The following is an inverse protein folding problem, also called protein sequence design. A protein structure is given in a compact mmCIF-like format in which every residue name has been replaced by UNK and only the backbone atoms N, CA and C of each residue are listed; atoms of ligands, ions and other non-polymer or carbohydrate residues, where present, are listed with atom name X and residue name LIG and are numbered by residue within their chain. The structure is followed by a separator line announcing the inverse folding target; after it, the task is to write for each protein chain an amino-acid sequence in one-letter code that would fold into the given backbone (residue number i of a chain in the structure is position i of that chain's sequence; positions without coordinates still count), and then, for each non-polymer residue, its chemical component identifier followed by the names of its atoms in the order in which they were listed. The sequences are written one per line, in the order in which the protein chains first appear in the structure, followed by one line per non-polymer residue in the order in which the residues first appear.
data_IF_543226703678
#
_entry.id   IF_543226703678
#
_cell.length_a   1.000
_cell.length_b   1.000
_cell.length_c   1.000
_cell.angle_alpha   90.00
_cell.angle_beta   90.00
_cell.angle_gamma   90.00
#
_symmetry.space_group_name_H-M   'P 1'
#
loop_
_entity.id
_entity.type
_entity.pdbx_description
1 polymer ?
#
# COMPACT_ATOMS: atom_id res chain seq x y z
N UNK A 1 -16.24 5.82 -4.82
CA UNK A 1 -15.83 5.07 -3.50
C UNK A 1 -14.92 6.29 -3.12
N UNK A 2 -14.70 6.92 -1.87
CA UNK A 2 -13.65 7.37 -1.30
C UNK A 2 -12.43 6.85 -0.93
N UNK A 3 -11.14 6.70 -1.68
CA UNK A 3 -10.14 5.59 -1.49
C UNK A 3 -9.16 6.45 -0.68
N UNK A 4 -9.55 6.20 0.51
CA UNK A 4 -8.45 7.04 1.77
C UNK A 4 -7.40 5.83 2.06
N UNK A 5 -6.25 7.07 1.70
CA UNK A 5 -4.71 6.01 2.58
C UNK A 5 -4.92 6.37 4.21
N UNK A 6 -4.91 5.50 4.68
CA UNK A 6 -4.71 5.23 6.57
C UNK A 6 -3.17 4.88 6.72
N UNK A 7 -2.65 5.57 7.55
CA UNK A 7 -1.58 4.64 8.17
C UNK A 7 -1.26 4.84 9.67
N UNK A 8 -1.33 3.83 10.67
CA UNK A 8 -0.80 4.16 11.95
C UNK A 8 -0.04 4.81 12.51
N UNK A 9 -0.28 5.71 13.56
CA UNK A 9 0.50 6.06 14.89
C UNK A 9 2.24 5.33 14.74
N UNK A 10 1.85 4.30 14.28
CA UNK A 10 3.52 3.37 14.46
C UNK A 10 4.27 3.31 13.61
N UNK A 11 3.55 3.56 12.53
CA UNK A 11 4.36 4.16 10.87
C UNK A 11 4.86 5.64 10.64
N UNK A 12 3.89 6.23 11.67
CA UNK A 12 4.41 8.16 11.21
C UNK A 12 5.78 7.65 12.26
N UNK A 13 5.85 7.40 13.77
CA UNK A 13 7.02 7.21 14.24
C UNK A 13 8.50 6.99 13.25
N UNK A 14 7.96 5.91 11.99
CA UNK A 14 9.18 5.49 11.85
C UNK A 14 9.73 6.40 10.46
N UNK A 15 8.99 7.56 9.91
CA UNK A 15 8.98 7.78 8.61
C UNK A 15 10.22 9.11 8.78
N UNK A 16 11.13 8.95 8.07
CA UNK A 16 12.31 9.65 8.33
C UNK A 16 12.64 10.78 7.30
N UNK A 17 11.56 10.87 6.18
CA UNK A 17 11.44 11.44 4.99
C UNK A 17 10.81 12.69 4.85
N UNK A 18 11.52 14.03 4.63
CA UNK A 18 10.24 15.16 5.02
C UNK A 18 8.76 15.24 3.96
N UNK A 19 9.70 14.87 2.80
CA UNK A 19 8.42 14.86 1.81
C UNK A 19 7.60 13.73 2.26
N UNK A 20 7.52 12.59 3.14
CA UNK A 20 6.23 11.70 3.54
C UNK A 20 5.56 12.40 4.35
N UNK A 21 6.35 13.28 5.22
CA UNK A 21 5.29 13.85 6.02
C UNK A 21 4.32 14.95 5.82
N UNK A 22 5.23 15.45 4.71
CA UNK A 22 3.53 16.37 3.81
C UNK A 22 2.81 15.79 3.13
N UNK A 23 3.08 14.44 3.05
CA UNK A 23 1.75 13.60 2.33
C UNK A 23 0.61 13.41 3.34
N UNK A 24 1.31 13.25 5.10
CA UNK A 24 0.01 13.33 6.03
C UNK A 24 -0.61 14.22 6.87
N UNK A 25 -1.85 13.72 6.86
CA UNK A 25 -2.35 14.61 8.18
C UNK A 25 -2.79 14.14 9.65
N UNK A 26 -2.21 14.64 10.22
CA UNK A 26 -2.84 14.61 11.92
C UNK A 26 -3.95 15.73 12.22
N UNK A 27 -4.73 14.97 12.84
CA UNK A 27 -5.68 15.73 13.55
C UNK A 27 -6.91 15.71 12.39
N UNK A 28 -7.42 16.81 13.08
CA UNK A 28 -8.88 17.64 11.97
C UNK A 28 -8.53 18.26 10.63
N UNK A 29 -7.45 18.40 10.54
CA UNK A 29 -7.00 19.27 9.59
C UNK A 29 -7.33 18.85 8.23
N UNK A 30 -8.22 20.16 7.22
CA UNK A 30 -8.52 19.66 6.10
C UNK A 30 -7.39 19.99 4.83
N UNK A 31 -6.61 19.71 5.00
CA UNK A 31 -5.29 19.94 3.65
C UNK A 31 -5.22 19.05 2.73
N UNK A 32 -4.68 19.32 1.25
CA UNK A 32 -4.19 18.57 0.33
C UNK A 32 -3.65 16.93 0.68
N UNK A 33 -3.21 16.90 2.10
CA UNK A 33 -2.52 15.54 2.33
C UNK A 33 -3.73 14.33 2.27
N UNK A 34 -2.84 13.31 1.46
CA UNK A 34 -3.91 12.16 1.41
C UNK A 34 -3.74 11.13 2.25
N UNK A 35 -2.78 11.19 2.97
CA UNK A 35 -2.57 10.38 3.84
C UNK A 35 -3.07 10.65 5.41
N UNK A 36 -4.14 9.67 6.21
CA UNK A 36 -4.61 10.05 7.29
C UNK A 36 -3.91 9.24 8.36
N UNK A 37 -3.54 9.76 9.73
CA UNK A 37 -2.46 9.11 10.73
C UNK A 37 -3.98 9.10 11.29
N UNK A 38 -4.30 7.66 12.17
CA UNK A 38 -4.96 7.11 13.10
C UNK A 38 -4.14 6.44 14.12
N UNK A 39 -4.69 6.26 15.56
CA UNK A 39 -4.28 5.80 16.49
C UNK A 39 -4.76 4.09 16.42
N UNK A 40 -3.71 3.29 16.74
CA UNK A 40 -4.12 1.82 17.12
C UNK A 40 -3.93 1.37 18.09
N UNK A 41 -4.40 0.46 18.47
CA UNK A 41 -4.52 -0.18 19.89
C UNK A 41 -4.29 -2.06 19.07
N UNK A 42 -3.96 -2.79 20.04
CA UNK A 42 -3.29 -4.53 20.33
C UNK A 42 -2.47 -4.51 19.70
N UNK A 43 -1.72 -3.52 18.81
CA UNK A 43 -0.74 -4.14 17.61
C UNK A 43 0.13 -5.17 18.32
N UNK A 44 0.40 -4.66 20.21
CA UNK A 44 1.25 -5.70 20.11
C UNK A 44 0.96 -7.34 20.46
N UNK A 45 0.03 -7.56 20.01
CA UNK A 45 -0.12 -8.61 19.55
C UNK A 45 0.56 -9.64 18.79
N UNK A 46 0.61 -8.68 17.63
CA UNK A 46 2.14 -9.08 16.15
C UNK A 46 3.68 -9.16 16.63
N UNK A 47 3.75 -8.34 17.35
CA UNK A 47 4.99 -8.07 17.92
C UNK A 47 6.12 -8.41 17.96
N UNK A 48 5.72 -9.71 18.32
CA UNK A 48 6.51 -11.31 18.44
C UNK A 48 6.90 -11.85 16.85
N UNK A 49 6.58 -11.11 15.90
CA UNK A 49 6.67 -11.39 14.42
C UNK A 49 6.47 -10.61 13.74
N UNK A 50 6.22 -9.14 13.59
CA UNK A 50 6.46 -8.21 12.88
C UNK A 50 7.38 -7.17 13.45
N UNK A 51 7.49 -6.06 12.90
CA UNK A 51 7.98 -4.59 13.28
C UNK A 51 6.77 -4.13 13.65
N UNK A 52 7.44 -2.72 14.47
CA UNK A 52 6.06 -1.90 15.61
C UNK A 52 5.27 -1.35 13.92
N UNK A 53 6.07 -0.74 12.91
CA UNK A 53 5.56 -0.16 11.57
C UNK A 53 4.07 -1.52 11.02
N UNK A 54 4.56 -2.83 10.61
CA UNK A 54 4.15 -3.43 10.05
C UNK A 54 2.35 -4.10 11.03
N UNK A 55 3.06 -4.36 12.25
CA UNK A 55 2.08 -4.92 13.70
C UNK A 55 1.10 -3.59 13.68
N UNK A 56 1.15 -2.54 13.25
CA UNK A 56 0.13 -1.35 13.50
C UNK A 56 -0.64 -1.79 12.30
N UNK A 57 -0.28 -1.55 11.16
CA UNK A 57 -1.17 -2.18 10.00
C UNK A 57 -1.68 -3.08 9.79
N UNK A 58 -1.39 -3.91 10.44
CA UNK A 58 -2.07 -5.59 10.80
C UNK A 58 -3.10 -4.80 11.44
N UNK A 59 -3.17 -4.51 12.53
CA UNK A 59 -3.99 -4.13 13.65
C UNK A 59 -4.96 -3.21 13.13
N UNK A 60 -4.51 -1.87 12.56
CA UNK A 60 -5.67 -0.94 12.01
C UNK A 60 -6.24 -1.72 10.57
N UNK A 61 -5.87 -2.43 9.74
CA UNK A 61 -6.81 -3.01 8.83
C UNK A 61 -7.61 -3.96 9.12
N UNK A 62 -7.40 -4.72 10.75
CA UNK A 62 -8.43 -5.46 11.23
C UNK A 62 -9.65 -4.85 11.31
N UNK A 63 -8.99 -3.46 12.06
CA UNK A 63 -10.16 -3.17 12.79
C UNK A 63 -11.05 -2.31 11.81
N UNK A 64 -10.56 -2.00 10.59
CA UNK A 64 -11.61 -1.47 9.85
C UNK A 64 -11.58 -2.07 8.69
N UNK A 65 -11.68 -3.40 8.78
CA UNK A 65 -11.84 -4.40 7.44
C UNK A 65 -11.56 -3.90 6.47
N UNK A 66 -10.37 -3.53 6.78
CA UNK A 66 -9.52 -2.48 5.41
C UNK A 66 -8.79 -3.09 4.93
N UNK A 67 -7.59 -3.05 3.87
CA UNK A 67 -6.88 -4.14 2.95
C UNK A 67 -5.24 -3.43 3.04
N UNK A 68 -4.62 -4.18 3.80
CA UNK A 68 -3.66 -3.85 4.72
C UNK A 68 -2.14 -3.88 3.18
N UNK A 69 -1.88 -2.67 3.04
CA UNK A 69 -0.61 -2.68 2.10
C UNK A 69 0.57 -2.59 3.01
N UNK A 70 1.52 -4.23 2.71
CA UNK A 70 2.95 -4.06 2.87
C UNK A 70 3.40 -4.89 2.27
N UNK A 71 4.71 -5.17 1.98
CA UNK A 71 5.43 -6.21 1.21
C UNK A 71 6.02 -7.08 2.38
N UNK A 72 6.29 -6.66 3.23
CA UNK A 72 7.37 -8.21 4.07
C UNK A 72 6.48 -9.55 3.90
N UNK A 73 7.31 -10.44 4.47
CA UNK A 73 6.82 -12.08 4.19
C UNK A 73 5.94 -12.34 5.07
N UNK A 74 6.95 -11.41 6.62
CA UNK A 74 5.96 -12.48 8.07
C UNK A 74 4.92 -11.47 8.04
N UNK A 75 4.73 -10.42 7.26
CA UNK A 75 3.15 -9.40 7.36
C UNK A 75 2.52 -10.11 6.39
N UNK A 76 3.12 -11.06 5.96
CA UNK A 76 2.19 -12.00 4.65
C UNK A 76 1.51 -13.31 5.28
N UNK A 77 2.44 -13.84 5.88
CA UNK A 77 2.03 -14.81 7.02
C UNK A 77 0.85 -14.57 8.34
N UNK A 78 0.96 -13.18 8.87
CA UNK A 78 0.74 -12.92 9.51
C UNK A 78 -0.83 -12.20 9.52
N UNK A 79 -1.30 -11.86 8.01
CA UNK A 79 -2.33 -11.30 7.32
C UNK A 79 -3.20 -12.37 6.95
N UNK A 80 -2.56 -13.36 6.32
CA UNK A 80 -3.09 -14.74 6.61
C UNK A 80 -3.91 -15.27 7.00
N UNK A 81 -3.50 -15.46 8.46
CA UNK A 81 -3.93 -16.40 9.59
C UNK A 81 -4.86 -15.15 10.20
N UNK A 82 -5.01 -13.79 10.09
CA UNK A 82 -5.47 -13.04 10.99
C UNK A 82 -6.96 -12.40 10.05
N UNK A 83 -6.79 -13.28 8.32
CA UNK A 83 -8.67 -13.27 7.58
C UNK A 83 -8.14 -11.63 7.32
N UNK A 84 -7.38 -11.34 7.12
CA UNK A 84 -6.67 -9.72 6.56
C UNK A 84 -6.51 -9.67 5.16
N UNK A 85 -7.38 -8.99 4.66
CA UNK A 85 -6.72 -8.87 2.59
C UNK A 85 -5.52 -8.17 2.83
N UNK A 86 -4.66 -8.36 2.20
CA UNK A 86 -3.00 -7.40 1.51
C UNK A 86 -3.25 -7.45 0.02
N UNK A 87 -2.65 -5.85 0.06
CA UNK A 87 -1.76 -5.70 -1.13
C UNK A 87 -0.20 -5.48 -0.71
N UNK A 88 0.88 -5.28 -1.80
CA UNK A 88 1.89 -4.93 -1.70
C UNK A 88 1.99 -3.78 -2.87
N UNK A 89 3.32 -2.87 -2.76
CA UNK A 89 3.75 -1.94 -3.74
C UNK A 89 3.43 -2.10 -5.28
N UNK A 90 3.87 -2.75 -5.13
CA UNK A 90 3.17 -3.84 -6.93
C UNK A 90 1.39 -3.84 -7.34
N UNK A 91 0.92 -4.33 -6.06
CA UNK A 91 -0.72 -4.21 -6.07
C UNK A 91 -1.05 -2.94 -6.31
N UNK A 92 -0.93 -2.22 -5.75
CA UNK A 92 -1.43 -0.25 -5.97
C UNK A 92 -0.51 0.46 -6.94
N UNK A 93 0.46 -0.07 -7.68
CA UNK A 93 0.94 0.36 -8.70
C UNK A 93 -0.10 -0.24 -10.19
N UNK A 94 -0.78 -1.77 -9.81
CA UNK A 94 -1.16 -2.56 -11.05
C UNK A 94 -2.79 -1.28 -10.56
N UNK A 95 -3.36 -1.48 -9.51
CA UNK A 95 -4.86 -0.93 -9.30
C UNK A 95 -4.88 0.99 -9.75
N UNK A 96 -3.39 1.17 -9.51
CA UNK A 96 -2.88 2.66 -10.55
C UNK A 96 -3.26 3.01 -11.97
N UNK A 97 -2.95 2.02 -12.30
CA UNK A 97 -3.01 1.73 -14.43
C UNK A 97 -4.53 0.99 -14.64
N UNK A 98 -4.93 0.51 -13.61
CA UNK A 98 -6.36 -0.36 -14.20
C UNK A 98 -7.25 0.97 -14.08
N UNK A 99 -7.05 2.03 -12.69
CA UNK A 99 -7.93 2.88 -12.82
C UNK A 99 -7.82 4.51 -13.66
N UNK A 100 -6.90 4.09 -14.15
CA UNK A 100 -5.98 5.39 -15.03
C UNK A 100 -5.26 6.42 -14.30
N UNK A 101 -5.35 6.67 -12.73
CA UNK A 101 -3.88 7.88 -12.27
C UNK A 101 -3.02 7.37 -12.96
N UNK A 102 -1.94 6.37 -13.39
CA UNK A 102 -1.09 5.98 -14.63
C UNK A 102 -1.89 5.96 -15.56
N UNK A 103 -0.93 7.19 -16.61
CA UNK A 103 -1.96 7.70 -17.95
C UNK A 103 -1.44 6.29 -18.90
N UNK A 104 -0.47 5.59 -19.33
CA UNK A 104 -0.30 4.75 -20.18
C UNK A 104 0.66 3.41 -20.08
N UNK A 105 1.07 3.07 -20.76
CA UNK A 105 1.56 1.51 -20.58
C UNK A 105 3.50 2.08 -20.56
N UNK A 106 3.85 3.07 -20.64
CA UNK A 106 5.47 3.99 -21.00
C UNK A 106 5.17 4.20 -19.66
N UNK A 107 4.52 4.90 -18.66
CA UNK A 107 4.78 5.56 -17.56
C UNK A 107 4.30 4.16 -16.71
N UNK A 108 3.75 3.63 -16.60
CA UNK A 108 3.23 2.27 -15.86
C UNK A 108 4.97 1.22 -16.18
N UNK A 109 5.25 1.62 -17.49
CA UNK A 109 6.72 0.56 -17.22
C UNK A 109 7.96 1.49 -16.97
N UNK A 110 8.04 2.70 -16.47
CA UNK A 110 8.82 3.59 -16.45
C UNK A 110 8.71 3.39 -14.42
N UNK A 111 7.71 3.54 -13.76
CA UNK A 111 7.48 3.08 -12.75
C UNK A 111 8.16 1.68 -12.18
N UNK A 112 8.22 0.57 -12.68
CA UNK A 112 8.38 -0.54 -12.47
C UNK A 112 9.97 -0.47 -13.00
N UNK A 113 10.24 0.14 -13.51
CA UNK A 113 12.03 0.27 -13.74
C UNK A 113 12.43 1.06 -12.06
N UNK A 114 12.00 1.95 -12.36
CA UNK A 114 12.58 2.81 -11.27
C UNK A 114 12.47 2.00 -9.73
N UNK A 115 11.73 1.14 -9.56
CA UNK A 115 11.42 0.47 -8.48
C UNK A 115 12.27 -0.91 -8.69
N UNK A 116 12.85 -1.31 -9.59
CA UNK A 116 14.05 -2.18 -9.81
C UNK A 116 15.20 -1.73 -9.55
N UNK A 117 15.65 -0.27 -10.06
CA UNK A 117 16.85 0.45 -9.49
C UNK A 117 17.12 0.92 -8.30
N UNK A 118 16.21 0.51 -7.66
CA UNK A 118 16.11 0.59 -6.04
C UNK A 118 15.95 -0.71 -5.13
N UNK A 119 15.73 -1.59 -6.18
CA UNK A 119 16.54 -2.90 -5.47
C UNK A 119 14.71 -3.19 -4.89
N UNK A 120 13.88 -3.24 -5.86
CA UNK A 120 12.72 -3.90 -4.76
C UNK A 120 12.88 -5.35 -5.72
N UNK A 121 12.08 -6.09 -4.50
CA UNK A 121 12.25 -7.51 -4.86
C UNK A 121 10.79 -7.87 -5.39
N UNK A 122 10.69 -8.19 -6.61
CA UNK A 122 10.20 -8.30 -7.57
C UNK A 122 10.69 -9.82 -8.68
N UNK A 123 9.33 -10.93 -8.95
CA UNK A 123 9.76 -11.67 -9.60
C UNK A 123 9.76 -11.48 -11.52
N UNK A 124 10.32 -11.82 -11.79
CA UNK A 124 9.58 -11.39 -13.38
C UNK A 124 8.35 -11.96 -13.91
N UNK A 125 7.95 -12.95 -13.09
CA UNK A 125 6.46 -13.57 -13.75
C UNK A 125 5.57 -12.77 -12.79
N UNK A 126 5.81 -11.95 -11.65
CA UNK A 126 4.97 -10.76 -11.37
C UNK A 126 5.36 -9.46 -11.64
N UNK A 127 5.91 -9.05 -12.73
CA UNK A 127 6.56 -8.41 -13.73
C UNK A 127 5.16 -8.40 -14.30
N UNK A 128 5.41 -9.58 -15.54
CA UNK A 128 4.97 -9.42 -16.47
C UNK A 128 3.30 -9.44 -16.63
N UNK A 129 2.80 -10.28 -14.98
CA UNK A 129 1.33 -9.96 -14.76
C UNK A 129 0.62 -8.40 -14.73
N UNK A 130 1.87 -7.90 -14.08
CA UNK A 130 1.23 -6.41 -14.47
C UNK A 130 1.82 -5.30 -15.67
N UNK A 131 2.82 -5.58 -16.08
CA UNK A 131 2.31 -5.34 -17.62
C UNK A 131 1.53 -6.29 -18.70
N UNK A 132 1.51 -6.66 -18.23
CA UNK A 132 -0.35 -7.92 -19.07
C UNK A 132 -1.28 -7.10 -18.58
N UNK A 133 -1.40 -6.25 -17.64
CA UNK A 133 -3.13 -5.32 -17.31
C UNK A 133 -3.04 -4.69 -17.98
N UNK A 134 -4.73 -4.62 -18.45
CA UNK A 134 -5.50 -3.64 -19.20
C UNK A 134 -6.00 -2.45 -18.23
N UNK A 135 -6.19 -1.80 -18.98
CA UNK A 135 -7.29 -0.36 -17.92
C UNK A 135 -8.75 -0.65 -18.31
N UNK A 136 -9.28 -0.64 -17.31
CA UNK A 136 -10.76 -0.81 -16.94
C UNK A 136 -11.64 -0.07 -17.94
N UNK A 137 -11.32 0.87 -18.37
CA UNK A 137 -11.66 2.06 -18.95
C UNK A 137 -11.98 1.59 -20.47
N UNK A 138 -11.01 0.97 -20.74
CA UNK A 138 -11.42 -0.18 -22.36
C UNK A 138 -12.09 -0.80 -22.63
N UNK A 139 -13.08 -1.56 -21.82
CA UNK A 139 -14.04 -2.71 -21.76
C UNK A 139 -15.50 -1.86 -22.36
N UNK A 140 -15.20 -1.67 -23.52
CA UNK A 140 -16.45 -1.06 -24.40
C UNK A 140 -16.75 -2.59 -24.67
N UNK A 141 -18.23 -3.03 -24.82
CA UNK A 141 -18.48 -3.96 -25.80
C UNK A 141 -18.15 -4.17 -26.98
N UNK A 142 -17.79 -5.23 -27.66
CA UNK A 142 -17.91 -5.77 -28.72
C UNK A 142 -19.36 -6.29 -28.74
#
# INVERSE_FOLDING_TARGET
MNLQAIIPTTVLKEIIFDDALLAVTTGESSGDNWIKVMPVNNYAAYLKSLHPGEAGVIALAKQMNGIAALDDLDARKVSEKENIRLTGTLGIVKVGYELCPVKDMHELKNIIQELRRVWFRMSNDLENEILDTEKVGHLHHS
#
